data_IF_060019694158
#
_entry.id   IF_060019694158
#
_cell.length_a   1.000
_cell.length_b   1.000
_cell.length_c   1.000
_cell.angle_alpha   90.00
_cell.angle_beta   90.00
_cell.angle_gamma   90.00
#
_symmetry.space_group_name_H-M   'P 1'
#
loop_
_entity.id
_entity.type
_entity.pdbx_description
1 polymer ?
#
# COMPACT_ATOMS: atom_id res chain seq x y z
N UNK A 1 -16.09 -9.00 0.15
CA UNK A 1 -15.38 -7.26 -0.82
C UNK A 1 -14.74 -8.03 -1.81
N UNK A 2 -15.39 -7.59 -3.34
CA UNK A 2 -14.67 -7.64 -4.49
C UNK A 2 -13.21 -7.06 -4.69
N UNK A 3 -12.03 -7.79 -4.51
CA UNK A 3 -11.42 -6.99 -5.28
C UNK A 3 -9.89 -6.75 -4.22
N UNK A 4 -10.39 -7.51 -2.86
CA UNK A 4 -9.28 -7.21 -1.55
C UNK A 4 -8.72 -8.53 -1.68
N UNK A 5 -7.59 -8.38 -1.54
CA UNK A 5 -6.04 -9.74 -1.14
C UNK A 5 -5.54 -9.26 0.28
N UNK A 6 -5.67 -10.29 0.77
CA UNK A 6 -4.49 -10.06 2.14
C UNK A 6 -2.91 -10.65 1.72
N UNK A 7 -2.08 -9.53 2.12
CA UNK A 7 -0.12 -9.87 2.52
C UNK A 7 -0.63 -10.54 3.86
N UNK A 8 -0.98 -10.15 4.58
CA UNK A 8 -1.17 -10.84 5.87
C UNK A 8 -2.09 -10.78 6.74
N UNK A 9 -3.19 -12.01 6.83
CA UNK A 9 -4.40 -12.30 6.85
C UNK A 9 -5.22 -11.97 8.13
N UNK A 10 -6.07 -11.17 7.97
CA UNK A 10 -6.66 -10.25 9.39
C UNK A 10 -5.25 -8.82 9.30
N UNK A 11 -4.43 -8.27 9.14
CA UNK A 11 -3.51 -7.59 9.27
C UNK A 11 -3.61 -6.56 8.30
N UNK A 12 -3.03 -6.98 6.90
CA UNK A 12 -2.57 -6.32 5.78
C UNK A 12 -3.20 -6.77 4.70
N UNK A 13 -3.86 -5.64 4.24
CA UNK A 13 -4.76 -5.55 3.04
C UNK A 13 -4.60 -4.81 1.92
N UNK A 14 -4.57 -5.56 0.55
CA UNK A 14 -4.55 -4.57 -0.68
C UNK A 14 -6.13 -4.30 -1.78
N UNK A 15 -5.92 -3.33 -2.21
CA UNK A 15 -7.25 -2.99 -3.31
C UNK A 15 -7.04 -2.76 -3.96
N UNK A 16 -7.74 -2.40 -5.12
CA UNK A 16 -7.78 -1.36 -5.95
C UNK A 16 -8.49 0.08 -5.36
N UNK A 17 -8.23 1.25 -5.81
CA UNK A 17 -8.55 2.49 -5.15
C UNK A 17 -10.13 2.91 -5.47
N UNK A 18 -10.85 3.89 -4.80
CA UNK A 18 -12.36 4.57 -5.53
C UNK A 18 -12.67 5.03 -6.94
N UNK A 19 -11.41 5.59 -7.25
CA UNK A 19 -11.27 6.42 -8.84
C UNK A 19 -11.22 5.49 -9.61
N UNK A 20 -11.31 3.52 -9.57
CA UNK A 20 -11.23 2.52 -10.39
C UNK A 20 -12.42 1.71 -10.10
N UNK A 21 -12.23 1.28 -8.63
CA UNK A 21 -13.62 0.17 -8.45
C UNK A 21 -13.71 1.22 -7.02
N UNK A 22 -14.88 1.57 -7.60
CA UNK A 22 -16.02 2.55 -6.29
C UNK A 22 -16.01 1.20 -5.07
N UNK A 23 -16.10 2.01 -3.93
CA UNK A 23 -16.34 0.98 -2.65
C UNK A 23 -17.41 1.96 -1.56
N UNK A 24 -17.29 0.97 -0.61
CA UNK A 24 -18.26 1.85 0.46
C UNK A 24 -17.59 1.31 1.90
N UNK A 25 -17.42 2.72 2.36
CA UNK A 25 -16.22 2.62 3.20
C UNK A 25 -17.44 1.99 4.28
N UNK A 26 -18.58 1.78 4.72
CA UNK A 26 -19.13 0.50 5.75
C UNK A 26 -18.62 -0.57 5.07
N UNK A 27 -18.84 -1.12 3.81
CA UNK A 27 -18.24 -2.40 3.81
C UNK A 27 -17.22 -3.03 3.99
N UNK A 28 -16.11 -1.70 4.23
CA UNK A 28 -15.01 -1.49 4.61
C UNK A 28 -14.80 -2.39 5.32
N UNK A 29 -15.50 -1.46 6.47
CA UNK A 29 -15.34 -1.36 8.02
C UNK A 29 -15.77 -3.17 8.37
N UNK A 30 -16.59 -3.26 7.66
CA UNK A 30 -17.63 -4.60 8.22
C UNK A 30 -16.74 -5.56 7.54
N UNK A 31 -15.85 -5.74 6.67
CA UNK A 31 -14.95 -6.66 6.27
C UNK A 31 -13.70 -6.99 7.44
N UNK A 32 -14.12 -6.26 8.57
CA UNK A 32 -12.52 -6.58 9.72
C UNK A 32 -11.74 -5.05 9.25
N UNK A 33 -11.72 -4.37 8.16
CA UNK A 33 -10.86 -3.54 8.27
C UNK A 33 -11.16 -2.15 8.92
N UNK A 34 -9.74 -1.90 9.66
CA UNK A 34 -9.88 -0.40 10.78
C UNK A 34 -9.13 0.49 10.50
N UNK A 35 -7.97 0.65 9.54
CA UNK A 35 -7.50 1.46 8.62
C UNK A 35 -7.32 1.90 7.25
N UNK A 36 -7.21 2.62 6.92
CA UNK A 36 -7.49 2.53 5.22
C UNK A 36 -5.61 4.38 5.10
N UNK A 37 -4.87 3.28 4.23
CA UNK A 37 -3.61 3.80 3.25
C UNK A 37 -3.78 4.45 2.09
N UNK A 38 -4.00 5.29 1.76
CA UNK A 38 -3.57 5.88 0.36
C UNK A 38 -2.49 5.74 -0.09
N UNK A 39 -1.94 5.38 -0.91
CA UNK A 39 -0.44 5.78 -1.86
C UNK A 39 -0.12 6.42 -2.93
N UNK A 40 -1.76 6.56 -3.51
CA UNK A 40 -1.98 7.66 -4.17
C UNK A 40 -2.12 9.20 -4.34
N UNK A 41 -2.48 10.07 -4.76
CA UNK A 41 -3.28 11.10 -3.96
C UNK A 41 -4.87 11.30 -3.15
N UNK A 42 -4.74 10.16 -3.21
CA UNK A 42 -6.61 10.49 -2.27
C UNK A 42 -7.29 10.40 -3.15
N UNK A 43 -7.65 10.15 -4.77
CA UNK A 43 -8.47 10.29 -5.36
C UNK A 43 -9.82 9.95 -5.07
N UNK A 44 -10.86 10.64 -4.85
CA UNK A 44 -12.39 9.85 -3.83
C UNK A 44 -12.18 9.39 -2.75
N UNK A 45 -11.42 9.65 -1.90
CA UNK A 45 -11.00 9.84 -0.29
C UNK A 45 -11.08 10.89 0.34
N UNK A 46 -12.30 11.17 0.64
CA UNK A 46 -12.84 12.33 1.91
C UNK A 46 -12.34 11.99 2.94
N UNK A 47 -11.24 12.90 4.02
CA UNK A 47 -10.64 12.24 5.27
C UNK A 47 -11.86 12.90 6.32
N UNK A 48 -13.21 13.14 5.92
CA UNK A 48 -14.44 12.90 7.12
C UNK A 48 -14.91 11.92 6.91
N UNK A 49 -15.14 11.54 5.61
CA UNK A 49 -15.78 10.22 5.65
C UNK A 49 -15.39 8.70 6.20
N UNK A 50 -14.28 9.44 6.20
CA UNK A 50 -13.35 7.75 7.35
C UNK A 50 -13.59 8.04 8.56
N UNK A 51 -13.62 9.44 9.30
CA UNK A 51 -14.03 9.16 10.65
C UNK A 51 -15.26 9.18 10.90
N UNK A 52 -16.35 9.63 10.15
CA UNK A 52 -17.57 9.01 9.96
C UNK A 52 -17.84 7.80 10.20
N UNK A 53 -17.26 6.93 9.26
CA UNK A 53 -17.13 5.73 9.00
C UNK A 53 -16.56 4.97 10.43
N UNK A 54 -15.63 5.44 11.71
CA UNK A 54 -14.37 4.95 12.49
C UNK A 54 -13.52 4.45 11.84
N UNK A 55 -13.00 4.60 10.88
CA UNK A 55 -12.11 4.25 10.49
C UNK A 55 -10.56 5.32 10.16
N UNK A 56 -9.72 4.82 10.52
CA UNK A 56 -8.50 5.69 10.77
C UNK A 56 -8.20 5.63 9.39
N UNK A 57 -7.29 6.89 9.00
CA UNK A 57 -6.84 7.19 7.50
C UNK A 57 -5.54 8.07 7.35
N UNK A 58 -5.20 7.66 5.99
CA UNK A 58 -3.82 8.50 5.92
C UNK A 58 -3.89 8.34 4.26
N UNK A 59 -2.83 9.56 3.83
CA UNK A 59 -2.78 9.88 2.68
C UNK A 59 -1.37 10.21 2.49
N UNK A 60 -0.58 9.40 1.78
CA UNK A 60 0.94 9.02 1.78
C UNK A 60 1.31 8.79 0.04
N UNK A 61 1.47 9.67 -0.39
CA UNK A 61 1.46 9.67 -1.91
C UNK A 61 2.88 8.98 -2.33
N UNK A 62 3.13 8.14 -2.91
CA UNK A 62 3.88 7.83 -3.87
C UNK A 62 4.36 8.00 -5.10
N UNK A 63 5.45 8.07 -5.94
CA UNK A 63 5.36 8.15 -7.59
C UNK A 63 4.31 7.50 -8.57
N UNK A 64 3.81 8.64 -9.08
CA UNK A 64 2.67 7.96 -10.11
C UNK A 64 3.05 7.62 -11.56
N UNK A 65 4.90 8.35 -11.60
CA UNK A 65 5.20 8.09 -13.27
C UNK A 65 4.95 6.43 -13.64
N UNK A 66 4.90 6.27 -14.90
CA UNK A 66 5.47 5.08 -15.73
C UNK A 66 6.04 5.51 -17.38
N UNK A 67 7.13 5.53 -17.55
CA UNK A 67 8.01 4.55 -16.26
C UNK A 67 8.68 6.01 -15.27
N UNK A 68 8.95 4.80 -13.67
CA UNK A 68 9.89 5.43 -12.98
C UNK A 68 10.53 6.34 -13.42
N UNK A 69 11.12 7.60 -13.10
CA UNK A 69 12.34 8.51 -13.43
C UNK A 69 12.80 8.55 -12.37
N UNK A 70 14.60 8.76 -12.08
CA UNK A 70 15.46 9.07 -11.36
C UNK A 70 15.01 10.06 -10.14
N UNK A 71 13.80 11.18 -10.10
CA UNK A 71 13.97 11.83 -9.11
C UNK A 71 12.64 10.93 -8.01
N UNK A 72 11.97 10.04 -8.30
CA UNK A 72 11.08 9.01 -7.81
C UNK A 72 11.56 8.11 -6.80
N UNK A 73 12.96 8.03 -6.80
CA UNK A 73 13.70 7.43 -6.30
C UNK A 73 14.00 7.77 -4.39
N UNK A 74 14.14 9.14 -4.42
CA UNK A 74 14.75 9.81 -3.27
C UNK A 74 12.98 10.26 -2.26
N UNK A 75 12.02 10.40 -3.61
CA UNK A 75 10.59 10.47 -3.03
C UNK A 75 10.19 9.58 -2.22
N UNK A 76 10.37 7.92 -3.06
CA UNK A 76 9.64 6.74 -2.37
C UNK A 76 10.63 6.68 -1.22
N UNK A 77 12.05 6.58 -0.89
CA UNK A 77 12.97 6.40 0.27
C UNK A 77 12.28 7.28 1.24
N UNK A 78 11.70 8.64 1.05
CA UNK A 78 11.75 9.44 1.86
C UNK A 78 9.65 8.87 2.85
N UNK A 79 9.16 8.87 1.47
CA UNK A 79 7.55 8.49 1.99
C UNK A 79 7.17 6.93 2.43
N UNK A 80 8.01 5.73 2.16
CA UNK A 80 7.46 4.53 2.55
C UNK A 80 7.71 4.58 4.00
N UNK A 81 9.10 4.61 5.02
CA UNK A 81 9.10 4.74 6.21
C UNK A 81 8.12 5.79 6.55
N UNK A 82 7.81 6.50 6.62
CA UNK A 82 6.47 7.19 7.00
C UNK A 82 4.95 6.38 6.61
N UNK A 83 4.89 5.66 5.54
CA UNK A 83 3.67 4.98 5.13
C UNK A 83 3.89 3.69 6.32
N UNK A 84 4.88 3.30 6.42
CA UNK A 84 4.84 2.08 7.43
C UNK A 84 4.86 2.53 9.17
N UNK A 85 4.96 4.01 9.23
CA UNK A 85 4.86 4.01 10.31
C UNK A 85 3.45 4.44 10.89
N UNK A 86 2.91 4.91 10.06
CA UNK A 86 1.14 4.64 10.26
C UNK A 86 0.94 3.37 10.27
N UNK A 87 1.08 2.21 9.55
CA UNK A 87 0.85 0.82 9.37
C UNK A 87 1.39 0.28 10.99
N UNK A 88 2.48 0.42 11.66
CA UNK A 88 2.59 0.19 12.54
C UNK A 88 2.17 0.95 14.22
N UNK A 89 1.83 2.21 13.81
CA UNK A 89 0.47 2.32 14.33
C UNK A 89 -1.04 2.03 15.00
N UNK A 90 -1.39 1.48 13.51
CA UNK A 90 -2.54 1.15 13.74
C UNK A 90 -2.08 -0.81 13.91
N UNK A 91 -1.04 -1.40 13.66
CA UNK A 91 -0.96 -2.92 14.30
C UNK A 91 -0.98 -2.78 15.67
N UNK A 92 -0.72 -1.37 16.53
CA UNK A 92 -0.53 -1.01 18.24
C UNK A 92 -1.93 -1.20 18.63
N UNK A 93 -2.47 -0.82 17.51
CA UNK A 93 -4.39 -0.42 18.07
C UNK A 93 -4.80 -1.40 17.98
N UNK A 94 -4.51 -2.94 17.05
CA UNK A 94 -5.00 -3.48 16.50
C UNK A 94 -6.25 -3.28 15.38
N UNK A 95 -5.92 -2.38 14.67
CA UNK A 95 -6.64 -2.08 13.17
C UNK A 95 -5.94 -2.61 11.63
N UNK A 96 -6.73 -3.51 11.66
CA UNK A 96 -6.11 -4.32 10.08
C UNK A 96 -5.89 -2.93 9.07
N UNK A 97 -5.36 -3.04 7.93
CA UNK A 97 -4.83 -1.59 6.92
C UNK A 97 -5.14 -2.69 5.80
N UNK A 98 -5.66 -1.81 5.13
CA UNK A 98 -6.42 -1.48 4.19
C UNK A 98 -5.55 -0.38 3.49
N UNK A 99 -4.38 -1.13 2.04
CA UNK A 99 -3.61 -0.34 1.46
C UNK A 99 -4.15 -0.17 -0.07
N UNK A 100 -4.23 1.15 -0.77
CA UNK A 100 -4.60 1.47 -2.16
C UNK A 100 -3.79 2.18 -2.64
N UNK A 101 -3.41 2.07 -4.08
CA UNK A 101 -3.37 3.14 -4.87
C UNK A 101 -4.90 4.13 -6.10
N UNK A 102 -4.23 3.60 -7.09
CA UNK A 102 -5.54 3.45 -8.06
C UNK A 102 -5.87 1.97 -8.19
N UNK A 103 -4.93 1.44 -8.76
CA UNK A 103 -5.11 0.01 -9.53
C UNK A 103 -4.71 -1.39 -8.20
N UNK A 104 -3.89 -0.93 -7.09
CA UNK A 104 -4.16 -1.85 -6.34
C UNK A 104 -2.50 -2.80 -7.01
N UNK A 105 -1.89 -2.20 -7.40
CA UNK A 105 -1.22 -2.78 -8.11
C UNK A 105 0.77 -2.73 -7.62
N UNK A 106 1.26 -1.30 -8.37
CA UNK A 106 2.40 -1.04 -8.38
C UNK A 106 2.76 -0.50 -7.00
N UNK A 107 2.39 0.73 -6.53
CA UNK A 107 2.26 1.40 -5.40
C UNK A 107 2.46 0.87 -4.13
N UNK A 108 0.95 0.37 -4.18
CA UNK A 108 0.92 -0.64 -3.13
C UNK A 108 1.14 -1.86 -3.07
N UNK A 109 2.08 -2.40 -3.76
CA UNK A 109 2.84 -3.56 -3.61
C UNK A 109 4.34 -3.03 -3.26
N UNK A 110 4.68 -2.21 -3.20
CA UNK A 110 6.15 -1.28 -3.04
C UNK A 110 5.79 -1.64 -1.52
N UNK A 111 5.02 -0.46 -0.78
CA UNK A 111 4.59 -0.71 0.63
C UNK A 111 5.07 -1.98 1.08
N UNK A 112 3.87 -3.04 0.70
CA UNK A 112 3.84 -4.38 1.06
C UNK A 112 4.78 -4.90 0.98
N UNK A 113 5.95 -5.04 0.03
CA UNK A 113 6.97 -5.52 -0.48
C UNK A 113 7.94 -4.88 0.99
N UNK A 114 8.03 -3.48 1.02
CA UNK A 114 8.58 -3.01 2.23
C UNK A 114 8.40 -3.20 3.51
N UNK A 115 7.05 -3.53 3.84
CA UNK A 115 6.56 -3.94 5.17
C UNK A 115 6.67 -5.20 5.87
N UNK A 116 7.41 -6.56 4.61
CA UNK A 116 7.81 -7.15 4.88
C UNK A 116 9.32 -7.23 4.97
N UNK A 117 10.29 -6.41 4.30
CA UNK A 117 11.70 -6.23 4.27
C UNK A 117 11.80 -5.89 6.32
N UNK A 118 10.87 -5.10 6.74
CA UNK A 118 10.85 -4.56 7.82
C UNK A 118 10.42 -5.29 9.07
N UNK A 119 9.83 -6.94 8.62
CA UNK A 119 9.89 -8.27 9.27
C UNK A 119 10.32 -9.01 8.73
N UNK A 120 11.81 -8.61 7.95
CA UNK A 120 13.04 -10.13 8.39
C UNK A 120 13.04 -10.51 6.94
N UNK A 121 12.11 -10.20 5.69
CA UNK A 121 12.47 -10.74 4.13
C UNK A 121 13.23 -9.96 3.89
N UNK A 122 14.36 -10.85 2.74
CA UNK A 122 15.21 -9.94 2.06
C UNK A 122 14.24 -9.45 1.12
N UNK A 123 14.58 -8.46 0.11
CA UNK A 123 13.84 -7.72 -1.29
C UNK A 123 13.34 -8.22 -2.05
N UNK A 124 13.93 -9.40 -2.89
CA UNK A 124 13.62 -10.73 -3.27
C UNK A 124 12.49 -11.25 -3.02
N UNK A 125 12.85 -11.77 -1.67
CA UNK A 125 11.77 -12.91 -1.09
C UNK A 125 10.11 -12.13 -0.48
N UNK A 126 9.97 -10.30 -0.25
CA UNK A 126 9.53 -9.54 0.07
C UNK A 126 8.42 -9.30 -1.52
N UNK A 127 9.32 -9.11 -2.85
CA UNK A 127 8.78 -9.02 -4.06
C UNK A 127 7.90 -10.17 -4.49
N UNK A 128 8.97 -11.50 -4.10
CA UNK A 128 7.82 -12.73 -4.62
C UNK A 128 6.96 -12.92 -4.33
N UNK A 129 6.63 -12.55 -2.22
CA UNK A 129 5.50 -12.74 -1.88
C UNK A 129 4.60 -11.97 -2.11
N UNK A 130 4.72 -10.61 -2.51
CA UNK A 130 3.49 -9.74 -2.74
C UNK A 130 3.34 -10.29 -3.94
N UNK A 131 3.80 -10.96 -5.21
CA UNK A 131 3.79 -11.31 -6.50
C UNK A 131 2.79 -12.82 -6.28
N UNK A 132 2.93 -13.34 -5.10
CA UNK A 132 2.11 -14.84 -5.00
C UNK A 132 0.70 -13.92 -4.88
N UNK A 133 0.40 -13.09 -4.07
CA UNK A 133 -1.30 -12.37 -3.68
C UNK A 133 -1.49 -11.65 -4.42
N UNK A 134 -0.66 -11.05 -5.27
CA UNK A 134 -0.85 -10.24 -6.37
C UNK A 134 -0.34 -10.16 -7.71
N UNK A 135 -0.48 -11.09 -8.37
CA UNK A 135 0.02 -11.70 -9.68
C UNK A 135 0.52 -10.29 -10.76
N UNK A 136 -0.16 -9.46 -10.42
CA UNK A 136 0.44 -8.12 -11.72
C UNK A 136 1.04 -7.33 -10.81
N UNK A 137 1.57 -7.13 -9.73
CA UNK A 137 2.41 -6.39 -8.80
C UNK A 137 3.76 -6.10 -9.56
N UNK A 138 4.31 -4.70 -9.89
CA UNK A 138 5.03 -4.24 -10.26
C UNK A 138 5.35 -4.71 -12.14
N UNK A 139 3.83 -4.75 -12.80
CA UNK A 139 4.01 -4.79 -14.03
C UNK A 139 3.81 -3.87 -14.70
N UNK A 140 3.89 -2.56 -14.32
CA UNK A 140 3.92 -1.13 -15.31
C UNK A 140 5.29 -0.96 -15.65
N UNK A 141 5.28 -0.39 -16.67
CA UNK A 141 6.35 0.01 -17.29
C UNK A 141 7.89 0.33 -16.47
N UNK A 142 8.84 -0.67 -16.19
CA UNK A 142 10.10 0.00 -15.17
C UNK A 142 9.81 -0.29 -13.88
N UNK A 143 8.21 -0.46 -13.63
CA UNK A 143 8.43 -1.04 -11.92
C UNK A 143 9.02 -1.85 -11.29
N UNK A 144 9.37 -3.11 -12.24
CA UNK A 144 10.15 -4.54 -11.51
C UNK A 144 11.17 -4.02 -11.43
N UNK A 145 12.20 -3.31 -12.07
CA UNK A 145 13.59 -2.96 -11.17
C UNK A 145 13.28 -1.61 -10.52
N UNK A 146 12.60 -0.76 -10.49
CA UNK A 146 12.59 -0.01 -9.74
C UNK A 146 11.89 0.00 -8.19
N UNK A 147 11.00 -0.80 -7.80
CA UNK A 147 11.02 -1.47 -6.72
C UNK A 147 12.38 -1.94 -6.16
N UNK A 148 13.06 -3.08 -6.73
CA UNK A 148 14.23 -3.06 -5.82
C UNK A 148 15.29 -2.21 -5.81
N UNK A 149 15.19 -0.96 -6.51
CA UNK A 149 16.38 0.02 -6.40
C UNK A 149 15.55 0.89 -5.28
N UNK A 150 14.10 1.03 -5.11
CA UNK A 150 13.98 1.48 -3.88
C UNK A 150 13.69 0.83 -2.65
N UNK A 151 13.70 -0.59 -2.65
CA UNK A 151 13.80 -1.80 -1.47
C UNK A 151 15.19 -1.57 -0.92
N UNK A 152 16.82 -1.81 -1.69
CA UNK A 152 18.01 -1.75 -1.65
C UNK A 152 18.01 -0.21 -1.00
N UNK A 153 17.51 0.85 -1.57
CA UNK A 153 18.02 2.08 -0.84
C UNK A 153 17.72 1.79 0.74
N UNK A 154 16.84 0.88 0.89
CA UNK A 154 15.95 1.38 2.53
C UNK A 154 16.64 0.08 2.76
N UNK A 155 17.53 -0.89 2.47
CA UNK A 155 18.26 -1.77 3.31
C UNK A 155 19.35 -1.26 3.84
N UNK A 156 19.37 -1.45 5.54
CA UNK A 156 21.03 -0.95 6.06
C UNK A 156 22.29 -1.63 5.46
#
# INVERSE_FOLDING_TARGET
MQHLFWLVEDKIAGRSGPNKEAWDLKEIKCSGIGAVLSVNGGEDCDPQAFIDADLSYACIPFSSNIPPKEEDLALCVEQLPKALAFIRECEANNLPVLIHCRSGKDRTALIMAYYLMENGAAPLHAVSQVRAVRDIAFSAEGWDQFAFDVLYALQD
#
